data_IF_674151815121
#
_entry.id   IF_674151815121
#
_cell.length_a   1.000
_cell.length_b   1.000
_cell.length_c   1.000
_cell.angle_alpha   90.00
_cell.angle_beta   90.00
_cell.angle_gamma   90.00
#
_symmetry.space_group_name_H-M   'P 1'
#
loop_
_entity.id
_entity.type
_entity.pdbx_description
1 polymer ?
#
# COMPACT_ATOMS: atom_id res chain seq x y z
N UNK A 1 22.17 4.36 -1.40
CA UNK A 1 21.57 4.05 -0.37
C UNK A 1 21.37 2.13 -0.44
N UNK A 2 21.91 1.04 0.47
CA UNK A 2 21.84 -0.07 0.22
C UNK A 2 20.92 -0.54 1.10
N UNK A 3 19.33 -1.03 0.59
CA UNK A 3 18.89 -2.13 1.20
C UNK A 3 18.86 -2.53 2.31
N UNK A 4 19.35 -2.09 3.66
CA UNK A 4 19.13 -2.68 4.74
C UNK A 4 17.97 -3.82 5.62
N UNK A 5 16.81 -3.81 5.00
CA UNK A 5 16.02 -4.32 4.96
C UNK A 5 15.73 -5.66 4.75
N UNK A 6 15.33 -6.62 5.41
CA UNK A 6 14.97 -8.10 5.23
C UNK A 6 13.56 -7.66 5.04
N UNK A 7 13.27 -7.64 3.48
CA UNK A 7 11.89 -8.04 3.17
C UNK A 7 11.30 -9.45 3.60
N UNK A 8 11.77 -10.16 3.45
CA UNK A 8 11.69 -11.89 3.43
C UNK A 8 10.53 -11.82 4.48
N UNK A 9 10.07 -11.10 5.91
CA UNK A 9 9.26 -11.51 6.69
C UNK A 9 8.07 -10.12 6.38
N UNK A 10 8.83 -9.58 5.83
CA UNK A 10 7.68 -7.72 5.30
C UNK A 10 6.68 -7.98 4.24
N UNK A 11 5.41 -7.79 4.98
CA UNK A 11 4.08 -8.06 4.24
C UNK A 11 3.13 -6.84 4.30
N UNK A 12 2.14 -6.68 3.47
CA UNK A 12 0.96 -5.68 3.38
C UNK A 12 0.17 -5.87 2.92
N UNK A 13 -1.20 -6.26 4.38
CA UNK A 13 -2.19 -6.11 3.72
C UNK A 13 -3.11 -5.27 2.82
N UNK A 14 -3.51 -5.65 1.37
CA UNK A 14 -3.88 -4.18 0.58
C UNK A 14 -5.25 -4.65 0.18
N UNK A 15 -5.55 -3.65 -0.67
CA UNK A 15 -6.75 -3.99 -1.84
C UNK A 15 -6.16 -4.01 -2.81
N UNK A 16 -6.75 -5.24 -3.97
CA UNK A 16 -6.29 -4.90 -5.55
C UNK A 16 -7.29 -3.98 -5.75
N UNK A 17 -6.96 -2.68 -7.43
CA UNK A 17 -7.63 -2.52 -7.62
C UNK A 17 -8.58 -3.43 -9.14
N UNK A 18 -9.73 -3.69 -9.43
CA UNK A 18 -10.38 -5.12 -10.47
C UNK A 18 -9.29 -4.71 -11.70
N UNK A 19 -9.55 -5.28 -12.92
CA UNK A 19 -8.95 -5.50 -13.84
C UNK A 19 -8.47 -3.93 -14.66
N UNK A 20 -9.85 -3.41 -14.85
CA UNK A 20 -9.81 -2.52 -15.88
C UNK A 20 -9.30 -1.29 -14.78
N UNK A 21 -9.48 -1.27 -13.72
CA UNK A 21 -8.67 0.12 -12.84
C UNK A 21 -7.47 -0.28 -12.49
N UNK A 22 -6.85 -1.93 -12.67
CA UNK A 22 -5.56 -2.22 -12.57
C UNK A 22 -4.61 -1.48 -14.12
N UNK A 23 -5.40 -2.00 -15.07
CA UNK A 23 -4.69 -1.75 -16.42
C UNK A 23 -4.55 -0.33 -16.80
N UNK A 24 -5.77 0.26 -15.85
CA UNK A 24 -5.75 2.13 -16.43
C UNK A 24 -4.64 2.62 -15.58
N UNK A 25 -4.13 1.95 -14.31
CA UNK A 25 -3.48 2.80 -13.25
C UNK A 25 -2.01 2.50 -13.96
N UNK A 26 -2.19 1.18 -14.40
CA UNK A 26 -0.57 0.98 -14.90
C UNK A 26 -0.04 1.85 -16.16
N UNK A 27 -1.12 2.10 -17.09
CA UNK A 27 -0.66 2.86 -18.58
C UNK A 27 -0.29 4.18 -17.62
N UNK A 28 -1.39 4.72 -16.51
CA UNK A 28 -0.14 5.99 -16.36
C UNK A 28 0.98 5.82 -15.84
N UNK A 29 1.64 4.52 -14.88
CA UNK A 29 2.99 4.50 -14.67
C UNK A 29 3.61 4.27 -15.75
N UNK A 30 3.29 3.57 -17.12
CA UNK A 30 4.15 3.82 -17.66
C UNK A 30 4.15 4.56 -18.93
N UNK A 31 3.69 5.63 -18.50
CA UNK A 31 3.34 7.02 -19.21
C UNK A 31 4.23 7.88 -18.48
N UNK A 32 4.31 7.60 -17.40
CA UNK A 32 5.44 8.49 -16.17
C UNK A 32 6.82 8.26 -17.11
N UNK A 33 6.93 6.91 -16.44
CA UNK A 33 8.34 6.18 -17.07
C UNK A 33 8.92 6.99 -18.01
N UNK A 34 8.26 7.14 -19.28
CA UNK A 34 8.35 7.47 -20.91
C UNK A 34 8.64 8.59 -20.57
N UNK A 35 8.30 9.26 -19.87
CA UNK A 35 8.24 11.10 -19.74
C UNK A 35 9.74 11.37 -18.71
N UNK A 36 9.82 10.54 -17.45
CA UNK A 36 10.47 10.80 -16.38
C UNK A 36 11.26 9.64 -16.34
N UNK A 37 12.07 9.76 -15.56
CA UNK A 37 13.02 8.61 -15.61
C UNK A 37 12.59 8.33 -13.71
N UNK A 38 11.81 7.37 -13.96
CA UNK A 38 10.97 6.52 -12.99
C UNK A 38 11.81 5.03 -12.19
N UNK A 39 11.96 4.88 -11.05
CA UNK A 39 12.83 4.27 -10.29
C UNK A 39 12.11 2.35 -10.68
N UNK A 40 10.83 2.78 -10.67
CA UNK A 40 10.15 1.18 -11.35
C UNK A 40 8.68 1.74 -11.92
N UNK A 41 8.01 0.37 -12.73
CA UNK A 41 6.93 0.80 -13.77
C UNK A 41 5.51 -0.29 -12.82
N UNK A 42 4.78 0.32 -12.51
CA UNK A 42 3.38 -0.60 -12.21
C UNK A 42 3.05 -1.89 -13.28
N UNK A 43 3.41 -3.33 -12.68
CA UNK A 43 2.76 -4.25 -13.47
C UNK A 43 1.81 -5.14 -12.80
N UNK A 44 1.81 -6.39 -13.66
CA UNK A 44 0.57 -7.61 -13.41
C UNK A 44 1.10 -8.34 -12.28
N UNK A 45 1.97 -8.73 -12.43
CA UNK A 45 2.75 -9.36 -11.49
C UNK A 45 3.75 -8.78 -10.68
N UNK A 46 4.61 -7.80 -10.86
CA UNK A 46 5.61 -7.17 -10.43
C UNK A 46 4.70 -5.62 -10.07
N UNK A 47 5.27 -4.95 -8.90
CA UNK A 47 4.65 -3.45 -8.30
C UNK A 47 3.30 -3.33 -8.66
N UNK A 48 2.62 -4.36 -8.37
CA UNK A 48 1.41 -4.62 -8.35
C UNK A 48 0.30 -3.38 -7.42
N UNK A 49 -0.44 -3.00 -9.04
CA UNK A 49 -1.28 -1.44 -7.99
C UNK A 49 -2.13 -2.06 -6.83
N UNK A 50 -1.82 -1.42 -5.71
CA UNK A 50 -2.44 -1.71 -4.50
C UNK A 50 -3.13 -0.73 -4.26
N UNK A 51 -3.88 -0.23 -2.82
CA UNK A 51 -3.55 0.43 -1.59
C UNK A 51 -3.43 -0.49 -0.50
N UNK A 52 -2.38 0.20 0.24
CA UNK A 52 -2.01 -0.37 1.27
C UNK A 52 -3.10 -0.16 2.35
N UNK A 53 -3.53 -1.15 2.96
CA UNK A 53 -4.41 -0.93 4.46
C UNK A 53 -3.43 -1.43 5.86
N UNK A 54 -2.31 -1.90 5.43
CA UNK A 54 -1.18 -2.18 6.74
C UNK A 54 -0.28 -2.91 6.48
N UNK A 55 0.81 -2.12 6.60
CA UNK A 55 2.57 -2.83 5.93
C UNK A 55 2.70 -3.31 7.76
N UNK A 56 2.54 -5.01 7.50
CA UNK A 56 3.47 -5.65 9.37
C UNK A 56 4.26 -6.67 8.56
N UNK A 57 5.55 -6.27 9.95
CA UNK A 57 6.60 -7.57 9.81
C UNK A 57 6.06 -8.52 10.49
N UNK A 58 6.10 -9.82 9.80
CA UNK A 58 5.75 -10.72 10.73
C UNK A 58 6.53 -12.16 10.39
N UNK A 59 6.70 -13.45 11.06
CA UNK A 59 7.04 -14.67 11.11
C UNK A 59 5.96 -15.33 10.17
N UNK A 60 6.92 -15.95 9.21
CA UNK A 60 5.95 -16.89 8.22
C UNK A 60 5.21 -18.11 8.72
N UNK A 61 5.28 -18.60 9.86
CA UNK A 61 4.61 -19.56 10.35
C UNK A 61 3.51 -19.08 11.10
N UNK A 62 3.08 -17.63 10.81
CA UNK A 62 2.03 -17.02 11.62
C UNK A 62 0.72 -16.58 10.34
N UNK A 63 1.14 -16.23 9.10
CA UNK A 63 0.55 -17.10 8.13
C UNK A 63 -0.87 -17.54 7.96
N UNK A 64 -0.78 -18.67 8.61
CA UNK A 64 -2.52 -19.23 8.91
C UNK A 64 -3.33 -18.96 9.48
N UNK A 65 -2.90 -17.85 10.17
CA UNK A 65 -3.41 -17.59 11.57
C UNK A 65 -4.21 -16.15 10.98
N UNK A 66 -3.16 -15.44 10.69
CA UNK A 66 -3.61 -13.80 10.28
C UNK A 66 -4.57 -13.83 8.98
N UNK A 67 -4.37 -14.84 8.13
CA UNK A 67 -5.09 -15.24 6.57
C UNK A 67 -7.16 -15.18 7.88
N UNK A 68 -6.91 -16.32 8.81
CA UNK A 68 -8.09 -16.34 9.23
C UNK A 68 -8.84 -14.78 10.15
N UNK A 69 -7.76 -14.34 10.59
CA UNK A 69 -8.14 -12.90 11.23
C UNK A 69 -8.63 -11.62 10.37
N UNK A 70 -8.06 -11.44 9.44
CA UNK A 70 -8.53 -10.54 7.76
C UNK A 70 -9.55 -11.48 7.56
N UNK A 71 -9.98 -12.77 7.55
CA UNK A 71 -10.95 -13.05 6.88
C UNK A 71 -12.29 -12.62 7.45
N UNK A 72 -12.03 -12.81 9.20
CA UNK A 72 -13.25 -12.34 10.06
C UNK A 72 -13.01 -10.82 9.62
N UNK A 73 -12.22 -9.86 9.52
CA UNK A 73 -12.40 -8.28 9.47
C UNK A 73 -13.09 -7.82 8.06
N UNK A 74 -12.94 -9.31 7.53
CA UNK A 74 -13.54 -8.93 5.62
C UNK A 74 -15.11 -9.57 5.93
N UNK A 75 -15.29 -10.33 6.79
CA UNK A 75 -16.84 -10.60 6.89
C UNK A 75 -17.59 -9.62 7.54
N UNK A 76 -16.21 -9.04 8.46
CA UNK A 76 -17.53 -8.40 9.40
C UNK A 76 -17.96 -6.89 8.63
N UNK A 77 -16.71 -6.37 7.54
CA UNK A 77 -17.07 -5.18 7.43
C UNK A 77 -17.68 -5.20 5.93
N UNK A 78 -17.98 -3.61 6.15
CA UNK A 78 -19.22 -2.80 4.71
C UNK A 78 -17.92 -2.49 3.86
N UNK A 79 -18.32 -3.38 2.73
CA UNK A 79 -17.00 -2.74 1.48
C UNK A 79 -17.98 -1.76 0.92
N UNK A 80 -17.11 -0.48 0.25
CA UNK A 80 -17.97 0.31 -0.43
C UNK A 80 -17.09 0.31 -1.72
N UNK A 81 -17.50 2.20 -2.47
CA UNK A 81 -17.16 2.07 -4.02
C UNK A 81 -15.62 2.92 -2.98
N UNK A 82 -14.61 3.42 -4.00
CA UNK A 82 -13.42 3.93 -3.83
C UNK A 82 -13.48 5.00 -5.44
N UNK A 83 -12.96 5.86 -4.81
CA UNK A 83 -12.68 6.61 -6.27
C UNK A 83 -10.86 7.48 -6.22
N UNK A 84 -10.41 6.78 -8.16
CA UNK A 84 -9.35 7.69 -8.03
C UNK A 84 -9.55 9.62 -8.23
N UNK A 85 -8.93 10.16 -7.08
CA UNK A 85 -8.98 11.57 -7.16
C UNK A 85 -8.24 12.35 -8.42
N UNK A 86 -6.90 12.13 -7.90
CA UNK A 86 -5.71 13.14 -8.63
C UNK A 86 -4.25 12.30 -8.34
N UNK A 87 -3.58 13.01 -9.27
CA UNK A 87 -2.45 12.52 -9.55
C UNK A 87 -1.85 13.72 -8.29
N UNK A 88 -0.68 13.01 -7.54
CA UNK A 88 0.15 14.09 -6.75
C UNK A 88 1.91 13.59 -6.93
N UNK A 89 2.22 14.51 -6.63
CA UNK A 89 4.13 14.32 -6.08
C UNK A 89 3.75 14.70 -4.65
N UNK A 90 4.35 13.59 -3.91
CA UNK A 90 4.94 14.03 -2.74
C UNK A 90 6.48 13.49 -2.26
N UNK A 91 7.02 14.34 -1.25
CA UNK A 91 8.42 14.42 -1.29
C UNK A 91 9.41 14.31 -2.55
N UNK A 92 8.84 15.34 -3.31
CA UNK A 92 9.56 15.28 -4.87
C UNK A 92 9.73 14.54 -5.54
N UNK A 93 9.48 13.01 -5.19
CA UNK A 93 9.50 12.26 -5.67
C UNK A 93 9.01 10.70 -5.92
N UNK A 94 7.95 10.49 -5.04
CA UNK A 94 6.32 9.70 -4.80
C UNK A 94 5.88 10.02 -5.36
N UNK A 95 5.92 9.70 -6.89
CA UNK A 95 4.27 9.80 -7.36
C UNK A 95 3.13 8.36 -7.15
N UNK A 96 1.89 9.17 -6.80
CA UNK A 96 0.75 8.93 -6.38
C UNK A 96 -0.32 9.21 -7.02
N UNK A 97 -1.87 8.10 -7.11
CA UNK A 97 -2.68 8.98 -7.08
C UNK A 97 -3.58 8.33 -5.63
N UNK A 98 -3.71 9.88 -5.33
CA UNK A 98 -4.44 9.59 -4.30
C UNK A 98 -5.88 9.01 -4.60
N UNK A 99 -6.38 8.22 -3.65
CA UNK A 99 -7.73 7.58 -3.53
C UNK A 99 -8.50 8.24 -2.44
N UNK A 100 -10.44 7.64 -2.83
CA UNK A 100 -11.03 8.30 -1.27
C UNK A 100 -10.88 8.10 -0.22
N UNK A 101 -11.26 8.63 0.48
CA UNK A 101 -10.79 8.01 1.92
C UNK A 101 -11.58 7.94 2.82
N UNK A 102 -12.98 7.13 2.40
CA UNK A 102 -14.33 6.85 2.98
C UNK A 102 -14.27 6.65 4.40
N UNK A 103 -15.24 6.60 5.16
CA UNK A 103 -15.18 6.09 6.79
C UNK A 103 -14.58 4.91 7.10
N UNK A 104 -15.60 4.17 5.88
CA UNK A 104 -15.72 2.58 6.13
C UNK A 104 -14.36 1.95 5.42
N UNK A 105 -13.64 2.88 4.91
CA UNK A 105 -12.02 2.65 4.24
C UNK A 105 -11.00 2.61 5.50
N UNK A 106 -11.01 3.50 6.69
CA UNK A 106 -10.63 4.02 7.72
C UNK A 106 -10.92 2.74 9.20
N UNK A 107 -12.12 2.68 9.13
CA UNK A 107 -12.83 1.94 10.28
C UNK A 107 -11.76 0.40 9.45
N UNK A 108 -11.95 -0.30 8.21
CA UNK A 108 -11.50 -1.31 7.82
C UNK A 108 -9.82 -1.64 8.10
N UNK A 109 -8.96 0.02 7.47
CA UNK A 109 -7.62 0.19 8.10
C UNK A 109 -7.55 0.05 9.78
N UNK A 110 -8.31 0.37 10.19
CA UNK A 110 -8.11 0.31 11.53
C UNK A 110 -8.12 -0.96 12.37
N UNK A 111 -9.49 -1.59 12.33
CA UNK A 111 -9.79 -3.20 12.52
C UNK A 111 -8.45 -4.16 11.88
N UNK A 112 -8.11 -4.05 10.72
CA UNK A 112 -6.63 -5.28 9.64
C UNK A 112 -5.94 -4.58 10.93
N UNK A 113 -5.26 -3.23 11.14
CA UNK A 113 -4.10 -3.53 12.23
C UNK A 113 -4.42 -3.62 13.75
N UNK A 114 -5.35 -3.53 14.33
CA UNK A 114 -6.06 -4.17 15.48
C UNK A 114 -5.96 -5.45 15.53
N UNK A 115 -6.43 -6.19 14.49
CA UNK A 115 -6.26 -7.74 14.48
C UNK A 115 -5.17 -8.33 13.85
N UNK A 116 -4.08 -7.63 13.30
CA UNK A 116 -2.95 -7.91 12.99
C UNK A 116 -1.68 -8.10 13.72
N UNK A 117 -2.22 -6.77 14.68
CA UNK A 117 -0.98 -6.61 15.32
C UNK A 117 -0.37 -7.20 16.41
N UNK A 118 -0.51 -8.10 17.14
CA UNK A 118 -0.51 -9.25 17.81
C UNK A 118 0.93 -9.58 17.25
N UNK A 119 0.62 -10.45 15.61
CA UNK A 119 1.23 -10.87 15.04
C UNK A 119 3.29 -10.36 14.51
N UNK A 120 2.96 -9.18 15.18
CA UNK A 120 4.04 -7.94 14.53
C UNK A 120 5.41 -8.39 15.11
N UNK A 121 6.22 -8.58 14.20
CA UNK A 121 7.83 -9.66 14.59
C UNK A 121 8.42 -8.23 15.60
N UNK A 122 8.53 -8.06 16.71
CA UNK A 122 9.20 -7.13 17.34
C UNK A 122 10.58 -6.62 17.55
N UNK A 123 11.40 -7.94 16.63
CA UNK A 123 12.59 -7.90 16.44
C UNK A 123 12.65 -7.04 14.75
N UNK A 124 11.84 -6.89 14.17
CA UNK A 124 12.11 -6.07 13.09
C UNK A 124 12.38 -4.76 13.17
N UNK A 125 13.30 -4.26 12.66
CA UNK A 125 13.52 -2.73 12.59
C UNK A 125 12.67 -2.27 11.74
N UNK A 126 11.67 -1.53 11.82
CA UNK A 126 10.93 -0.85 10.93
C UNK A 126 11.52 0.70 11.00
N UNK A 127 12.35 0.96 11.94
CA UNK A 127 12.33 2.46 11.60
C UNK A 127 14.12 2.40 10.08
N UNK A 128 14.55 1.19 10.00
CA UNK A 128 14.69 1.40 8.67
C UNK A 128 14.70 1.42 7.75
N UNK A 129 13.04 0.33 7.64
CA UNK A 129 12.21 0.54 6.85
C UNK A 129 11.63 1.54 6.07
N UNK A 130 11.37 2.52 7.00
CA UNK A 130 11.03 4.09 6.92
C UNK A 130 12.21 5.32 6.90
N UNK A 131 11.53 6.22 6.05
CA UNK A 131 12.20 7.25 6.09
C UNK A 131 12.47 7.71 7.41
N UNK A 132 13.68 8.65 7.45
CA UNK A 132 13.59 9.82 8.72
C UNK A 132 13.29 11.03 8.38
N UNK A 133 12.73 11.28 7.44
CA UNK A 133 11.67 12.54 7.18
C UNK A 133 10.72 12.75 7.90
N UNK A 134 10.02 11.37 9.24
CA UNK A 134 9.04 11.39 9.41
C UNK A 134 8.88 12.17 10.73
N UNK A 135 7.42 13.33 10.74
CA UNK A 135 7.50 13.89 12.37
C UNK A 135 7.29 12.96 13.55
N UNK A 136 7.28 13.54 14.44
CA UNK A 136 7.84 12.86 15.92
C UNK A 136 6.26 11.95 16.58
N UNK A 137 5.20 12.58 15.35
CA UNK A 137 3.98 11.54 15.92
C UNK A 137 4.24 10.13 14.78
N UNK A 138 4.64 10.36 13.61
CA UNK A 138 4.75 9.43 13.06
C UNK A 138 5.50 8.66 13.01
N UNK A 139 7.05 9.39 13.54
CA UNK A 139 8.09 8.21 14.49
C UNK A 139 7.98 7.19 15.59
N UNK A 140 6.57 8.02 16.30
CA UNK A 140 5.77 7.73 17.22
C UNK A 140 5.19 6.21 16.85
N UNK A 141 4.03 6.57 15.88
CA UNK A 141 3.15 4.95 15.14
C UNK A 141 4.39 4.19 14.32
N UNK A 142 5.67 4.17 14.10
CA UNK A 142 5.97 3.23 13.55
C UNK A 142 7.24 2.35 14.43
N UNK A 143 6.99 3.10 15.86
CA UNK A 143 7.47 2.44 16.91
C UNK A 143 6.80 1.31 17.87
N UNK A 144 5.55 2.14 17.46
CA UNK A 144 4.10 1.37 18.27
C UNK A 144 3.29 0.10 17.39
N UNK A 145 3.77 0.81 15.87
CA UNK A 145 2.57 -0.05 15.09
C UNK A 145 3.53 -0.83 13.81
N UNK A 146 4.81 -0.56 13.57
CA UNK A 146 5.64 -0.72 12.62
C UNK A 146 5.95 0.30 10.99
N UNK A 147 4.40 1.57 11.19
CA UNK A 147 4.14 1.90 9.84
C UNK A 147 3.88 3.35 10.41
N UNK A 148 4.09 3.91 9.35
CA UNK A 148 3.62 5.42 10.21
C UNK A 148 2.19 6.03 9.64
N UNK A 149 1.43 5.30 8.83
CA UNK A 149 0.22 5.59 8.45
C UNK A 149 -0.59 4.55 8.73
N UNK A 150 -0.88 5.02 10.60
CA UNK A 150 -1.95 4.35 10.98
C UNK A 150 -3.10 5.25 11.44
N UNK A 151 -4.31 5.14 11.27
CA UNK A 151 -5.92 5.77 11.73
C UNK A 151 -5.72 7.34 11.10
N UNK A 152 -5.38 8.62 12.05
CA UNK A 152 -5.86 9.74 11.48
C UNK A 152 -4.40 9.99 10.32
N UNK A 153 -3.31 9.19 10.22
CA UNK A 153 -2.64 9.70 9.67
C UNK A 153 -2.43 8.24 8.29
N UNK A 154 -3.74 7.66 8.19
CA UNK A 154 -3.59 6.50 7.10
C UNK A 154 -4.07 7.48 5.51
N UNK A 155 -3.65 7.75 4.79
CA UNK A 155 -3.62 7.93 3.30
C UNK A 155 -3.36 7.40 2.59
N UNK A 156 -4.69 6.80 1.71
CA UNK A 156 -5.02 5.57 1.11
C UNK A 156 -4.43 6.20 -0.70
N UNK A 157 -4.02 5.13 -1.16
CA UNK A 157 -2.96 6.44 -2.41
C UNK A 157 -2.72 4.35 -3.56
N UNK A 158 -2.68 4.75 -4.55
CA UNK A 158 -1.57 3.73 -5.56
C UNK A 158 -0.42 4.44 -5.67
N UNK A 159 0.38 4.08 -5.28
CA UNK A 159 1.72 4.87 -5.97
C UNK A 159 2.30 4.16 -7.25
N UNK A 160 2.60 5.12 -7.76
CA UNK A 160 3.21 4.68 -9.49
C UNK A 160 4.60 4.82 -9.84
N UNK A 161 5.35 5.47 -9.13
CA UNK A 161 7.10 5.37 -9.35
C UNK A 161 7.52 6.23 -8.27
N UNK A 162 8.87 5.84 -8.17
CA UNK A 162 9.48 7.01 -7.25
C UNK A 162 10.38 7.74 -8.45
N UNK A 163 10.37 8.98 -8.76
CA UNK A 163 11.40 9.80 -9.76
C UNK A 163 12.71 10.00 -8.83
N UNK A 164 13.23 9.75 -10.23
CA UNK A 164 15.07 10.18 -9.85
C UNK A 164 15.40 11.49 -10.37
N UNK A 165 15.65 12.21 -9.27
CA UNK A 165 16.08 13.61 -9.19
C UNK A 165 15.66 14.74 -9.11
N UNK A 166 16.32 15.91 -8.37
CA UNK A 166 15.43 16.58 -7.35
C UNK A 166 14.37 17.80 -7.88
N UNK A 167 13.89 17.59 -9.13
CA UNK A 167 13.28 18.60 -9.50
C UNK A 167 12.23 17.61 -10.92
N UNK A 168 11.82 16.70 -10.54
CA UNK A 168 11.02 15.93 -11.66
C UNK A 168 9.63 16.34 -11.38
N UNK A 169 9.63 16.92 -12.49
CA UNK A 169 7.46 17.06 -12.59
C UNK A 169 7.07 16.21 -13.23
N UNK A 170 5.99 15.32 -13.20
CA UNK A 170 5.39 14.82 -14.19
C UNK A 170 4.53 15.17 -15.25
N UNK A 171 4.57 16.53 -15.42
CA UNK A 171 4.09 17.17 -16.19
C UNK A 171 2.36 17.38 -15.99
N UNK A 172 1.74 17.67 -17.11
CA UNK A 172 0.46 17.29 -17.15
C UNK A 172 0.23 15.80 -17.86
N UNK A 173 -0.29 14.64 -16.84
CA UNK A 173 -0.20 13.48 -17.02
C UNK A 173 -1.93 13.64 -17.38
N UNK A 174 -2.86 12.76 -18.31
CA UNK A 174 -4.09 12.95 -18.58
C UNK A 174 -4.56 11.61 -17.75
N UNK A 175 -5.72 12.51 -16.97
CA UNK A 175 -6.08 11.55 -15.39
C UNK A 175 -7.44 12.10 -15.81
N UNK A 176 -8.40 10.98 -15.79
CA UNK A 176 -9.73 10.15 -15.81
C UNK A 176 -10.19 9.87 -14.39
N UNK A 177 -11.11 10.43 -13.48
CA UNK A 177 -11.16 9.74 -11.90
C UNK A 177 -11.86 8.39 -12.41
N UNK A 178 -11.77 7.99 -11.80
CA UNK A 178 -11.92 6.03 -11.93
C UNK A 178 -12.92 5.95 -10.36
N UNK A 179 -14.18 5.25 -10.88
CA UNK A 179 -15.04 4.71 -9.47
C UNK A 179 -14.86 3.15 -9.25
N UNK A 180 -14.41 2.05 -8.20
CA UNK A 180 -14.59 1.28 -8.68
C UNK A 180 -15.36 0.48 -6.88
N UNK A 181 -15.52 -0.74 -7.06
CA UNK A 181 -16.12 -1.34 -5.76
C UNK A 181 -15.20 -2.47 -5.27
N UNK A 182 -14.86 -2.51 -3.69
CA UNK A 182 -13.84 -2.98 -3.32
C UNK A 182 -14.46 -4.65 -3.12
N UNK A 183 -13.93 -5.42 -3.67
CA UNK A 183 -14.56 -7.06 -3.34
C UNK A 183 -12.93 -8.20 -2.88
N UNK A 184 -12.05 -7.57 -2.83
CA UNK A 184 -11.17 -8.24 -2.04
C UNK A 184 -9.91 -7.64 -1.13
N UNK A 185 -9.53 -8.32 -0.36
CA UNK A 185 -8.29 -8.15 0.61
C UNK A 185 -7.04 -9.17 0.15
N UNK A 186 -6.09 -8.83 -0.03
CA UNK A 186 -4.83 -9.50 -0.40
C UNK A 186 -3.91 -9.31 0.70
N UNK A 187 -2.83 -10.65 1.14
CA UNK A 187 -1.52 -10.07 1.37
C UNK A 187 -0.24 -10.56 0.55
N UNK A 188 0.13 -9.48 0.58
CA UNK A 188 1.90 -9.61 -0.20
C UNK A 188 2.87 -9.65 0.90
N UNK A 189 3.74 -10.04 0.36
CA UNK A 189 5.24 -9.78 0.71
C UNK A 189 5.74 -9.12 0.02
N UNK A 190 6.39 -8.05 0.79
CA UNK A 190 6.93 -7.07 -0.40
C UNK A 190 7.83 -7.51 -0.87
N UNK A 191 8.48 -6.11 -1.53
CA UNK A 191 10.09 -5.85 -2.08
C UNK A 191 10.44 -4.74 -2.26
N UNK A 192 11.48 -3.90 -2.65
CA UNK A 192 12.09 -2.54 -2.66
C UNK A 192 10.61 -1.96 -2.94
N UNK A 193 11.10 -0.63 -2.33
CA UNK A 193 9.81 0.40 -2.24
C UNK A 193 8.47 -0.15 -1.54
N UNK A 194 8.48 -0.69 -1.05
CA UNK A 194 7.42 -1.27 -0.34
C UNK A 194 6.22 -2.40 -1.01
N UNK A 195 7.24 -2.21 -2.61
CA UNK A 195 6.27 -2.56 -4.03
C UNK A 195 5.84 -4.47 -3.49
N UNK A 196 4.68 -4.63 -3.88
CA UNK A 196 3.42 -6.01 -3.70
C UNK A 196 4.76 -6.82 -4.75
N UNK A 197 5.08 -7.46 -4.13
CA UNK A 197 5.67 -8.77 -5.44
C UNK A 197 5.30 -10.30 -5.11
N UNK A 198 5.33 -10.98 -3.87
CA UNK A 198 4.78 -11.99 -4.21
C UNK A 198 3.42 -12.38 -3.18
N UNK A 199 2.20 -12.27 -3.99
CA UNK A 199 0.89 -13.11 -3.28
C UNK A 199 0.89 -13.85 -2.44
N UNK A 200 0.91 -13.50 -1.25
CA UNK A 200 0.20 -15.52 -0.06
C UNK A 200 -1.16 -15.98 -0.26
N UNK A 201 -2.17 -14.81 -0.01
CA UNK A 201 -3.18 -15.13 -0.76
C UNK A 201 -4.26 -13.35 -1.13
N UNK A 202 -5.99 -14.45 -0.91
CA UNK A 202 -6.51 -13.05 -1.71
C UNK A 202 -7.71 -13.48 -1.05
N UNK A 203 -8.58 -12.91 -0.33
CA UNK A 203 -9.54 -13.22 0.21
C UNK A 203 -10.97 -12.42 -0.88
N UNK A 204 -11.66 -12.78 -0.69
CA UNK A 204 -12.91 -12.20 -1.65
C UNK A 204 -13.89 -12.01 -0.43
N UNK A 205 -14.83 -10.87 -0.73
CA UNK A 205 -16.07 -10.51 0.17
C UNK A 205 -17.14 -11.53 -0.07
N UNK A 206 -17.71 -12.26 1.19
CA UNK A 206 -18.68 -13.45 0.65
C UNK A 206 -20.07 -12.77 -0.09
N UNK A 207 -20.44 -13.50 -0.90
CA UNK A 207 -21.99 -12.79 -1.33
C UNK A 207 -22.88 -12.44 -0.10
#
# INVERSE_FOLDING_TARGET
MKDSVSYKNYFDVVITPPAPVKEYVIQISQKIAKQEDGEFVLGKTRFVPHISLFHIPIKKAQLPEIKQKIKKVLSDSRLGLLRLKKITVLKETLVWIQVSRPQWLVNLHCKIVQETMPFRDPDFDAMKAWSNQYNSSQKKLIKIYGSPYVGRFFIPHITLTVLNLKNANPGEIPFKPKKFRVSSISLYQLGPHHSCEKRIFTLKKPK
#
